data_IF_961332414641
#
_entry.id   IF_961332414641
#
_cell.length_a   1.000
_cell.length_b   1.000
_cell.length_c   1.000
_cell.angle_alpha   90.00
_cell.angle_beta   90.00
_cell.angle_gamma   90.00
#
_symmetry.space_group_name_H-M   'P 1'
#
loop_
_entity.id
_entity.type
_entity.pdbx_description
1 polymer ?
#
# COMPACT_ATOMS: atom_id res chain seq x y z
N UNK A 1 13.43 5.07 25.89
CA UNK A 1 13.14 6.91 26.92
C UNK A 1 11.88 7.49 25.61
N UNK A 2 10.68 7.61 26.45
CA UNK A 2 9.76 8.41 25.60
C UNK A 2 10.23 9.77 26.05
N UNK A 3 10.68 10.51 24.60
CA UNK A 3 11.00 12.10 25.01
C UNK A 3 9.27 12.93 25.26
N UNK A 4 9.50 13.46 25.95
CA UNK A 4 8.08 13.99 26.52
C UNK A 4 7.82 14.84 25.95
N UNK A 5 8.19 15.76 24.55
CA UNK A 5 8.54 16.83 24.03
C UNK A 5 7.19 17.12 22.90
N UNK A 6 6.33 15.67 22.56
CA UNK A 6 5.35 15.83 21.83
C UNK A 6 5.23 15.17 19.97
N UNK A 7 7.24 15.41 20.05
CA UNK A 7 7.18 14.46 18.69
C UNK A 7 7.12 13.27 18.65
N UNK A 8 6.61 12.51 17.46
CA UNK A 8 6.56 11.17 17.25
C UNK A 8 7.86 10.54 17.12
N UNK A 9 8.96 10.73 17.33
CA UNK A 9 10.11 10.31 17.14
C UNK A 9 10.76 9.91 15.91
N UNK A 10 9.38 10.29 15.23
CA UNK A 10 10.06 10.07 13.40
C UNK A 10 10.78 11.52 12.64
N UNK A 11 11.20 12.46 13.23
CA UNK A 11 11.84 13.26 13.09
C UNK A 11 13.23 13.79 12.31
N UNK A 12 13.46 13.87 11.63
CA UNK A 12 14.75 13.25 10.64
C UNK A 12 15.27 12.32 10.49
N UNK A 13 14.16 10.82 10.25
CA UNK A 13 14.60 10.24 9.79
C UNK A 13 14.20 10.01 8.41
N UNK A 14 14.40 8.71 7.47
CA UNK A 14 14.56 8.67 6.27
C UNK A 14 13.39 7.74 6.18
N UNK A 15 12.55 7.70 4.95
CA UNK A 15 11.11 6.95 4.70
C UNK A 15 11.43 7.15 3.17
N UNK A 16 11.23 6.05 2.52
CA UNK A 16 10.83 5.11 1.47
C UNK A 16 9.21 5.18 0.97
N UNK A 17 8.38 5.73 0.33
CA UNK A 17 7.25 5.60 -0.05
C UNK A 17 6.97 5.17 -1.27
N UNK A 18 7.15 3.99 -1.99
CA UNK A 18 6.40 3.40 -3.17
C UNK A 18 5.24 3.88 -3.61
N UNK A 19 5.02 4.05 -5.14
CA UNK A 19 3.66 4.39 -5.57
C UNK A 19 3.21 6.17 -4.50
N UNK A 20 3.97 6.68 -4.35
CA UNK A 20 3.76 7.64 -3.30
C UNK A 20 3.89 8.94 -3.81
N UNK A 21 3.12 8.92 -5.43
CA UNK A 21 2.86 10.75 -6.52
C UNK A 21 1.00 10.20 -6.34
N UNK A 22 0.43 9.44 -6.09
CA UNK A 22 -1.47 9.35 -5.70
C UNK A 22 -1.98 8.61 -4.77
N UNK A 23 -2.91 9.22 -4.32
CA UNK A 23 -4.06 7.75 -3.59
C UNK A 23 -3.03 7.75 -2.02
N UNK A 24 -3.15 6.61 -1.53
CA UNK A 24 -3.10 6.09 -0.45
C UNK A 24 -0.91 6.41 -0.15
N UNK A 25 -0.48 6.13 -1.01
CA UNK A 25 0.85 6.44 -0.93
C UNK A 25 1.26 8.00 -0.92
N UNK A 26 0.55 8.73 -1.65
CA UNK A 26 0.61 10.48 -1.54
C UNK A 26 0.31 10.83 0.35
N UNK A 27 -0.52 9.94 0.52
CA UNK A 27 -1.46 10.39 1.85
C UNK A 27 -0.59 10.15 3.18
N UNK A 28 0.91 9.00 2.64
CA UNK A 28 1.11 8.45 3.76
C UNK A 28 2.43 9.42 4.26
N UNK A 29 2.66 10.07 2.36
CA UNK A 29 4.14 10.46 2.48
C UNK A 29 3.94 12.47 2.94
N UNK A 30 2.61 12.43 2.64
CA UNK A 30 2.27 13.77 3.59
C UNK A 30 2.12 13.79 5.13
N UNK A 31 1.66 12.90 5.40
CA UNK A 31 1.49 12.40 6.81
C UNK A 31 3.36 12.54 7.62
N UNK A 32 4.01 11.99 6.82
CA UNK A 32 5.53 11.29 7.14
C UNK A 32 6.11 13.08 7.05
N UNK A 33 5.94 14.00 6.34
CA UNK A 33 6.84 15.14 6.16
C UNK A 33 6.11 16.01 7.32
N UNK A 34 5.02 15.90 7.78
CA UNK A 34 4.39 16.69 8.42
C UNK A 34 4.77 16.43 9.92
N UNK A 35 5.53 15.23 10.29
CA UNK A 35 5.98 14.89 11.22
C UNK A 35 7.90 15.11 11.30
N UNK A 36 8.50 16.06 10.06
CA UNK A 36 9.35 16.32 9.67
C UNK A 36 10.81 15.40 9.32
N UNK A 37 9.44 14.02 8.55
CA UNK A 37 10.55 12.92 8.15
C UNK A 37 11.01 13.45 6.81
N UNK A 38 12.37 12.90 6.24
CA UNK A 38 12.60 13.15 5.03
C UNK A 38 12.12 11.98 4.57
N UNK A 39 11.43 12.33 3.49
CA UNK A 39 10.28 11.33 2.53
C UNK A 39 10.77 11.06 0.92
N UNK A 40 11.13 10.00 0.78
CA UNK A 40 11.72 9.88 -1.18
C UNK A 40 10.46 9.20 -1.20
N UNK A 41 9.45 9.60 -2.26
CA UNK A 41 8.18 9.36 -3.31
C UNK A 41 8.91 8.28 -4.35
N UNK A 42 8.56 7.44 -4.65
CA UNK A 42 8.77 6.96 -5.78
C UNK A 42 7.77 6.47 -7.06
N UNK A 43 7.61 6.44 -8.00
CA UNK A 43 6.66 5.95 -9.17
C UNK A 43 7.03 5.96 -10.75
N UNK A 44 6.16 5.36 -11.36
CA UNK A 44 6.53 5.89 -12.63
C UNK A 44 6.14 6.78 -13.47
N UNK A 45 5.51 7.87 -12.87
CA UNK A 45 4.92 9.05 -13.81
C UNK A 45 5.90 10.22 -13.21
N UNK A 46 6.70 11.17 -13.71
CA UNK A 46 7.67 11.72 -13.26
C UNK A 46 6.52 13.16 -12.97
N UNK A 47 5.27 13.15 -13.46
CA UNK A 47 4.87 14.53 -13.48
C UNK A 47 4.06 14.35 -11.95
N UNK A 48 3.33 13.30 -12.01
CA UNK A 48 2.65 12.89 -10.80
C UNK A 48 3.27 12.70 -9.30
N UNK A 49 4.82 12.98 -9.48
CA UNK A 49 5.71 12.23 -8.32
C UNK A 49 6.07 14.23 -8.17
N UNK A 50 6.22 15.04 -9.32
CA UNK A 50 6.59 16.63 -8.94
C UNK A 50 5.32 16.93 -8.76
N UNK A 51 3.97 16.93 -8.61
CA UNK A 51 2.63 17.58 -8.79
C UNK A 51 2.76 17.35 -6.89
N UNK A 52 3.08 15.52 -6.19
CA UNK A 52 3.36 15.20 -5.41
C UNK A 52 3.93 15.38 -4.19
N UNK A 53 5.42 16.00 -4.78
CA UNK A 53 5.98 16.59 -3.80
C UNK A 53 5.94 17.89 -3.58
N UNK A 54 5.09 19.13 -4.51
CA UNK A 54 5.28 19.97 -4.54
C UNK A 54 3.78 20.43 -3.18
N UNK A 55 3.08 19.64 -3.39
CA UNK A 55 2.12 19.52 -2.94
C UNK A 55 2.30 19.38 -1.29
N UNK A 56 2.72 18.18 -1.17
CA UNK A 56 3.57 18.00 0.27
C UNK A 56 4.63 18.99 1.19
N UNK A 57 5.21 19.98 0.35
CA UNK A 57 6.11 20.68 0.66
C UNK A 57 5.16 22.17 0.86
N UNK A 58 4.23 21.98 0.22
CA UNK A 58 3.26 23.70 0.21
C UNK A 58 2.56 23.26 1.83
N UNK A 59 1.90 22.03 1.96
CA UNK A 59 1.40 22.14 3.21
C UNK A 59 2.27 21.41 4.50
N UNK A 60 3.23 21.33 3.88
CA UNK A 60 4.46 21.16 5.29
C UNK A 60 6.03 21.62 4.99
N UNK A 61 5.68 23.02 5.19
CA UNK A 61 7.17 23.81 5.15
C UNK A 61 8.40 23.20 5.64
N UNK A 62 7.96 22.42 6.44
CA UNK A 62 9.28 21.58 7.64
C UNK A 62 9.68 20.48 7.07
N UNK A 63 8.92 19.31 6.40
CA UNK A 63 9.22 18.26 5.99
C UNK A 63 9.81 18.45 4.45
N UNK A 64 10.41 17.42 3.86
CA UNK A 64 11.34 17.47 3.06
C UNK A 64 11.12 16.18 1.61
N UNK A 65 10.72 16.59 0.86
CA UNK A 65 10.34 15.26 -0.59
C UNK A 65 11.26 15.45 -1.86
N UNK A 66 11.78 14.11 -1.43
CA UNK A 66 12.88 13.99 -2.96
C UNK A 66 11.76 12.77 -3.62
N UNK A 67 12.09 13.32 -5.00
CA UNK A 67 11.46 12.02 -5.94
C UNK A 67 12.02 11.32 -6.91
N UNK A 68 11.84 9.68 -6.82
CA UNK A 68 12.65 8.93 -8.01
C UNK A 68 11.34 8.26 -8.70
N UNK A 69 11.85 8.47 -10.18
CA UNK A 69 11.09 7.61 -11.17
C UNK A 69 11.47 6.50 -11.35
N UNK A 70 10.79 5.51 -11.06
CA UNK A 70 10.96 4.25 -10.82
C UNK A 70 9.53 3.34 -10.93
N UNK A 71 9.91 2.01 -11.24
CA UNK A 71 9.26 0.74 -12.08
C UNK A 71 9.56 0.04 -10.40
N UNK A 72 8.63 -0.72 -9.53
CA UNK A 72 9.08 -0.97 -8.58
C UNK A 72 9.07 -2.89 -9.33
N UNK A 73 8.60 -3.10 -10.44
CA UNK A 73 9.33 -4.57 -11.23
C UNK A 73 10.56 -4.54 -11.93
N UNK A 74 11.08 -3.34 -12.04
CA UNK A 74 12.23 -3.34 -12.11
C UNK A 74 13.62 -3.54 -10.91
N UNK A 75 14.40 -4.51 -10.99
CA UNK A 75 15.49 -4.10 -10.22
C UNK A 75 15.96 -2.99 -9.66
N UNK A 76 16.90 -2.59 -10.88
CA UNK A 76 17.76 -1.64 -10.65
C UNK A 76 17.14 -0.37 -10.15
N UNK A 77 15.87 -0.13 -10.70
CA UNK A 77 14.86 0.93 -10.47
C UNK A 77 14.78 0.77 -8.89
N UNK A 78 14.23 -0.09 -7.82
CA UNK A 78 14.10 -0.14 -6.84
C UNK A 78 15.51 0.08 -6.06
N UNK A 79 16.71 -0.31 -6.42
CA UNK A 79 18.38 -0.43 -5.97
C UNK A 79 18.42 1.47 -5.69
N UNK A 80 17.78 2.08 -7.31
CA UNK A 80 17.96 3.36 -7.12
C UNK A 80 17.28 4.05 -6.42
N UNK A 81 15.98 4.10 -5.97
CA UNK A 81 15.41 4.18 -4.96
C UNK A 81 15.61 4.19 -3.72
N UNK A 82 16.01 3.13 -3.35
CA UNK A 82 16.63 2.85 -2.47
C UNK A 82 17.87 3.88 -1.70
N UNK A 83 19.07 3.63 -2.89
CA UNK A 83 20.05 4.92 -2.78
C UNK A 83 19.64 6.13 -2.43
N UNK A 84 19.09 6.69 -3.17
CA UNK A 84 18.40 7.90 -3.22
C UNK A 84 17.58 8.61 -1.82
N UNK A 85 16.95 7.11 -1.25
CA UNK A 85 16.38 7.37 0.21
C UNK A 85 17.29 7.40 0.92
N UNK A 86 18.13 6.97 0.81
CA UNK A 86 19.13 6.94 2.16
C UNK A 86 20.19 7.61 2.07
N UNK A 87 20.13 9.11 1.39
CA UNK A 87 21.69 9.75 0.82
C UNK A 87 20.92 11.20 1.50
N UNK A 88 20.16 11.36 2.31
CA UNK A 88 20.06 12.58 2.86
C UNK A 88 20.09 12.67 4.25
N UNK A 89 20.08 11.50 4.91
CA UNK A 89 20.04 11.30 6.13
C UNK A 89 21.43 10.53 6.33
N UNK A 90 22.15 9.80 5.33
CA UNK A 90 23.25 8.90 5.10
C UNK A 90 22.85 7.26 5.88
N UNK A 91 21.44 7.00 5.70
CA UNK A 91 20.48 5.55 6.10
C UNK A 91 19.12 5.60 6.10
N UNK A 92 18.78 4.73 5.84
CA UNK A 92 17.26 4.04 5.81
C UNK A 92 16.74 3.71 6.73
N UNK A 93 15.21 4.54 7.22
CA UNK A 93 14.55 4.26 8.64
C UNK A 93 13.05 3.49 8.35
N UNK A 94 12.72 3.54 7.09
CA UNK A 94 12.25 2.88 7.19
C UNK A 94 11.43 2.82 5.55
N UNK A 95 10.40 2.06 5.07
CA UNK A 95 10.06 2.23 4.25
C UNK A 95 8.58 1.14 4.16
N UNK A 96 7.51 1.95 2.90
CA UNK A 96 6.21 1.70 2.76
C UNK A 96 5.91 1.20 1.31
N UNK A 97 5.40 0.35 1.39
CA UNK A 97 5.09 -0.35 -0.30
C UNK A 97 3.82 0.15 -0.60
N UNK A 98 3.54 1.03 -0.84
CA UNK A 98 2.09 1.54 -1.48
C UNK A 98 2.08 1.05 -2.99
N UNK A 99 3.16 1.09 -4.08
CA UNK A 99 2.92 0.42 -5.16
C UNK A 99 1.91 -0.73 -5.47
N UNK A 100 0.68 -0.60 -6.26
CA UNK A 100 0.31 -1.99 -6.43
C UNK A 100 -0.74 -1.06 -7.55
N UNK A 101 -1.89 -2.47 -8.15
CA UNK A 101 -2.77 -2.23 -8.87
C UNK A 101 -3.56 -3.71 -9.31
N UNK A 102 -4.96 -3.43 -9.90
CA UNK A 102 -5.32 -4.48 -10.66
C UNK A 102 -5.59 -3.88 -11.78
N UNK A 103 -4.93 -5.04 -13.33
CA UNK A 103 -5.65 -5.23 -14.47
C UNK A 103 -6.44 -6.18 -14.92
N UNK A 104 -6.83 -6.60 -13.80
CA UNK A 104 -7.53 -8.11 -13.92
C UNK A 104 -9.55 -7.69 -13.49
N UNK A 105 -10.20 -8.09 -14.43
CA UNK A 105 -11.88 -7.74 -13.73
C UNK A 105 -12.94 -9.10 -14.27
N UNK A 106 -13.51 -9.58 -13.59
CA UNK A 106 -14.42 -10.68 -14.74
C UNK A 106 -14.37 -12.21 -13.80
N UNK A 107 -14.98 -13.08 -14.38
CA UNK A 107 -15.29 -14.44 -13.93
C UNK A 107 -13.48 -15.41 -14.05
N UNK A 108 -13.34 -16.06 -13.25
CA UNK A 108 -11.85 -16.73 -13.30
C UNK A 108 -11.87 -17.49 -14.33
N UNK A 109 -13.15 -17.63 -14.92
CA UNK A 109 -12.76 -18.72 -15.81
C UNK A 109 -12.63 -17.97 -17.49
N UNK A 110 -12.75 -16.38 -17.33
CA UNK A 110 -12.39 -15.75 -18.89
C UNK A 110 -11.15 -14.16 -17.67
N UNK A 111 -10.39 -14.75 -17.12
CA UNK A 111 -9.14 -13.87 -16.88
C UNK A 111 -7.90 -13.44 -18.15
N UNK A 112 -7.93 -13.06 -18.50
CA UNK A 112 -6.40 -12.50 -19.62
C UNK A 112 -5.00 -13.00 -18.56
N UNK A 113 -4.63 -14.08 -19.02
CA UNK A 113 -3.33 -14.06 -17.98
C UNK A 113 -2.46 -13.34 -18.75
N UNK A 114 -2.08 -12.77 -19.06
CA UNK A 114 -0.81 -11.22 -19.27
C UNK A 114 -1.44 -10.48 -18.36
N UNK A 115 -2.79 -9.81 -18.33
CA UNK A 115 -2.95 -9.17 -17.46
C UNK A 115 -2.91 -9.52 -15.30
N UNK A 116 -2.86 -10.66 -15.83
CA UNK A 116 -3.18 -11.62 -14.35
C UNK A 116 -1.46 -11.82 -14.06
N UNK A 117 -0.70 -12.17 -14.69
CA UNK A 117 1.02 -11.76 -14.60
C UNK A 117 1.42 -10.39 -14.13
N UNK A 118 0.78 -9.76 -14.77
CA UNK A 118 1.34 -8.10 -14.78
C UNK A 118 0.64 -7.38 -13.60
N UNK A 119 -0.61 -8.25 -13.41
CA UNK A 119 -0.98 -7.68 -11.62
C UNK A 119 -0.41 -8.40 -10.33
N UNK A 120 0.05 -9.65 -10.52
CA UNK A 120 1.38 -10.50 -9.83
C UNK A 120 2.35 -9.98 -9.52
N UNK A 121 3.00 -9.62 -10.98
CA UNK A 121 4.14 -9.11 -11.15
C UNK A 121 4.65 -7.42 -10.00
N UNK A 122 3.78 -6.73 -10.38
CA UNK A 122 3.66 -5.32 -9.75
C UNK A 122 3.07 -5.41 -8.19
N UNK A 123 1.85 -6.47 -7.61
CA UNK A 123 1.66 -6.49 -6.19
C UNK A 123 2.60 -7.22 -5.77
N UNK A 124 3.25 -8.50 -5.84
CA UNK A 124 4.26 -9.46 -5.00
C UNK A 124 5.32 -8.79 -5.52
N UNK A 125 6.02 -8.94 -6.94
CA UNK A 125 7.07 -9.05 -7.02
C UNK A 125 7.53 -7.99 -6.85
N UNK A 126 7.11 -6.68 -7.35
CA UNK A 126 7.19 -5.47 -6.90
C UNK A 126 7.67 -5.09 -5.49
N UNK A 127 6.50 -5.61 -4.91
CA UNK A 127 6.55 -5.61 -3.27
C UNK A 127 7.91 -6.42 -2.87
N UNK A 128 8.06 -7.66 -3.32
CA UNK A 128 9.40 -8.57 -3.19
C UNK A 128 10.96 -7.52 -3.23
N UNK A 129 11.35 -7.31 -4.00
CA UNK A 129 11.61 -6.24 -4.48
C UNK A 129 12.48 -5.54 -3.79
N UNK A 130 10.80 -4.67 -3.40
CA UNK A 130 11.10 -3.36 -2.43
C UNK A 130 11.81 -3.90 -1.02
N UNK A 131 11.03 -4.79 -0.65
CA UNK A 131 11.64 -5.39 0.21
C UNK A 131 13.18 -5.45 0.69
N UNK A 132 13.53 -6.74 -0.23
CA UNK A 132 14.70 -7.57 -0.25
C UNK A 132 15.59 -5.98 -0.36
N UNK A 133 15.75 -4.99 -1.14
CA UNK A 133 16.69 -4.08 -1.55
C UNK A 133 16.60 -2.81 -0.09
N UNK A 134 15.34 -2.48 0.58
CA UNK A 134 14.92 -1.73 1.49
C UNK A 134 15.64 -2.36 2.96
N UNK A 135 15.32 -4.34 3.01
CA UNK A 135 15.92 -4.64 4.08
C UNK A 135 17.58 -4.68 4.17
N UNK A 136 18.32 -5.10 3.12
CA UNK A 136 19.41 -4.47 3.08
C UNK A 136 20.28 -3.34 4.00
N UNK A 137 19.44 -1.85 3.42
CA UNK A 137 19.87 -0.81 4.02
C UNK A 137 19.55 -0.62 5.66
N UNK A 138 18.49 -1.13 5.97
CA UNK A 138 18.13 -0.98 7.08
C UNK A 138 19.04 -1.89 7.94
N UNK A 139 19.16 -3.30 7.87
CA UNK A 139 19.87 -4.01 8.91
C UNK A 139 21.26 -3.41 8.63
N UNK A 140 22.09 -2.65 7.65
CA UNK A 140 23.12 -2.23 7.58
C UNK A 140 22.96 -0.90 8.49
N UNK A 141 22.05 0.01 8.44
CA UNK A 141 21.64 0.80 9.70
C UNK A 141 21.15 0.74 10.88
N UNK A 142 21.07 -0.73 11.53
CA UNK A 142 21.04 -1.27 12.64
C UNK A 142 19.87 -1.60 12.86
N UNK A 143 18.81 -1.55 11.86
CA UNK A 143 17.36 -1.45 12.10
C UNK A 143 16.55 -0.65 11.97
N UNK A 144 14.88 -0.69 11.65
CA UNK A 144 14.12 0.13 11.48
C UNK A 144 12.81 -0.63 10.66
N UNK A 145 11.82 -0.10 10.01
CA UNK A 145 10.63 -0.49 10.26
C UNK A 145 9.71 -0.80 8.40
N UNK A 146 9.39 -2.16 7.76
CA UNK A 146 8.56 -2.00 6.44
C UNK A 146 7.53 -1.73 6.91
N UNK A 147 6.45 -1.14 6.41
CA UNK A 147 5.18 -1.06 5.88
C UNK A 147 5.01 -2.06 5.05
N UNK A 148 3.88 -2.77 4.50
CA UNK A 148 3.36 -3.23 3.57
C UNK A 148 1.64 -2.96 3.35
N UNK A 149 1.11 -2.58 1.84
CA UNK A 149 -0.23 -1.95 1.75
C UNK A 149 -0.77 -3.50 0.98
N UNK A 150 -1.25 -4.25 1.62
CA UNK A 150 -2.35 -5.10 1.16
C UNK A 150 -3.93 -4.49 0.91
N UNK A 151 -5.05 -5.37 1.12
CA UNK A 151 -6.06 -5.32 1.16
C UNK A 151 -7.27 -5.78 2.02
N UNK A 152 -8.07 -5.79 1.80
CA UNK A 152 -8.93 -6.34 3.24
C UNK A 152 -9.31 -7.94 1.77
N UNK A 153 -9.11 -7.55 0.73
CA UNK A 153 -9.47 -8.44 -0.33
C UNK A 153 -8.40 -9.82 -1.11
N UNK A 154 -7.71 -9.69 0.47
CA UNK A 154 -6.90 -10.93 0.23
C UNK A 154 -7.16 -12.00 1.53
N UNK A 155 -8.06 -11.79 1.84
CA UNK A 155 -8.61 -12.82 3.21
C UNK A 155 -10.37 -12.20 2.99
N UNK A 156 -10.57 -11.49 2.76
CA UNK A 156 -12.67 -11.01 2.34
C UNK A 156 -12.67 -11.23 0.94
N UNK A 157 -13.36 -12.24 -0.19
CA UNK A 157 -13.37 -12.40 -1.47
C UNK A 157 -14.12 -11.15 -1.98
N UNK A 158 -13.66 -10.56 -2.92
CA UNK A 158 -13.90 -9.80 -3.33
C UNK A 158 -14.33 -10.39 -5.17
N UNK A 159 -15.49 -11.18 -5.19
CA UNK A 159 -16.02 -11.91 -6.56
C UNK A 159 -15.66 -11.08 -7.95
N UNK A 160 -14.94 -11.35 -9.15
CA UNK A 160 -14.71 -10.92 -10.28
C UNK A 160 -13.43 -9.85 -9.94
N UNK A 161 -12.68 -9.75 -8.85
CA UNK A 161 -11.53 -8.72 -8.95
C UNK A 161 -9.98 -9.41 -9.63
N UNK A 162 -10.54 -11.06 -9.91
CA UNK A 162 -9.32 -11.72 -11.04
C UNK A 162 -8.04 -11.87 -9.83
N UNK A 163 -6.70 -11.13 -10.34
CA UNK A 163 -5.88 -11.46 -9.44
C UNK A 163 -5.45 -10.51 -8.18
N UNK A 164 -5.93 -9.83 -7.98
CA UNK A 164 -6.07 -8.89 -6.85
C UNK A 164 -6.33 -9.66 -5.68
N UNK A 165 -7.17 -10.07 -5.34
CA UNK A 165 -6.84 -10.93 -3.98
C UNK A 165 -6.17 -11.87 -3.92
N UNK A 166 -5.59 -12.78 -4.77
CA UNK A 166 -4.85 -13.73 -4.65
C UNK A 166 -3.08 -13.19 -4.97
N UNK A 167 -3.09 -11.46 -5.33
CA UNK A 167 -1.85 -10.96 -5.24
C UNK A 167 -1.84 -10.27 -3.97
N UNK A 168 -2.45 -9.81 -3.30
CA UNK A 168 -2.66 -9.34 -1.80
C UNK A 168 -2.66 -10.70 -0.87
N UNK A 169 -3.24 -11.40 -0.84
CA UNK A 169 -2.81 -12.62 -0.08
C UNK A 169 -1.25 -12.91 -0.31
N UNK A 170 -0.83 -12.30 -1.23
CA UNK A 170 1.16 -12.78 -1.57
C UNK A 170 2.01 -11.71 -0.45
N UNK A 171 1.65 -10.59 -0.79
CA UNK A 171 1.71 -9.68 0.00
C UNK A 171 1.54 -9.94 1.57
N UNK A 172 0.59 -10.06 2.18
CA UNK A 172 0.48 -10.65 3.17
C UNK A 172 0.92 -11.87 3.85
N UNK A 173 1.73 -12.96 3.15
CA UNK A 173 2.36 -13.80 3.51
C UNK A 173 3.93 -13.46 3.30
N UNK A 174 4.34 -12.89 2.61
CA UNK A 174 5.38 -11.92 2.15
C UNK A 174 5.74 -10.97 3.58
N UNK A 175 5.23 -10.40 3.65
CA UNK A 175 5.10 -9.21 5.10
C UNK A 175 5.45 -10.16 6.28
N UNK A 176 4.68 -11.63 6.29
CA UNK A 176 4.96 -12.83 7.80
C UNK A 176 6.50 -13.06 7.29
N UNK A 177 6.55 -13.63 6.03
CA UNK A 177 7.89 -14.42 6.25
C UNK A 177 9.36 -12.77 6.19
N UNK A 178 9.32 -11.98 5.46
CA UNK A 178 10.34 -10.96 5.95
C UNK A 178 10.12 -10.58 7.07
N UNK A 179 9.12 -10.63 8.08
CA UNK A 179 9.15 -10.67 9.47
C UNK A 179 9.81 -11.41 10.34
N UNK A 180 9.48 -12.34 10.29
CA UNK A 180 10.29 -13.62 10.54
C UNK A 180 12.45 -13.91 10.20
N UNK A 181 12.49 -13.51 9.17
CA UNK A 181 13.78 -13.39 8.78
C UNK A 181 14.29 -12.18 9.54
N UNK A 182 13.83 -11.31 9.28
CA UNK A 182 14.61 -9.74 9.57
C UNK A 182 14.56 -9.73 10.97
N UNK A 183 13.78 -10.48 12.20
CA UNK A 183 13.67 -9.74 12.80
C UNK A 183 14.61 -10.03 14.49
N UNK A 184 15.43 -10.68 14.06
CA UNK A 184 17.10 -10.56 14.64
C UNK A 184 18.05 -9.81 14.33
N UNK A 185 17.47 -9.25 13.31
CA UNK A 185 18.26 -7.38 12.43
C UNK A 185 17.81 -6.55 13.30
N UNK A 186 16.97 -6.75 14.24
CA UNK A 186 15.64 -5.25 14.58
C UNK A 186 15.12 -4.54 13.25
N UNK A 187 14.96 -5.35 12.24
CA UNK A 187 14.15 -4.94 11.18
C UNK A 187 12.38 -5.60 11.74
N UNK A 188 11.49 -4.32 11.60
CA UNK A 188 10.36 -4.81 11.68
C UNK A 188 9.37 -4.81 10.64
N UNK A 189 8.58 -5.87 10.15
CA UNK A 189 8.06 -5.98 9.29
C UNK A 189 6.61 -6.52 9.34
N UNK A 190 5.16 -4.92 8.67
CA UNK A 190 3.93 -5.31 9.33
C UNK A 190 3.16 -4.78 8.38
N UNK A 191 1.99 -5.53 8.05
CA UNK A 191 0.84 -5.07 6.80
C UNK A 191 -0.27 -4.26 7.29
N UNK A 192 -0.76 -3.47 6.56
CA UNK A 192 -2.11 -2.88 6.24
C UNK A 192 -2.70 -3.40 5.63
N UNK A 193 -4.21 -3.24 5.28
CA UNK A 193 -5.04 -4.04 4.97
C UNK A 193 -5.92 -3.01 4.66
N UNK A 194 -6.10 -2.07 4.07
CA UNK A 194 -7.30 -0.94 3.86
C UNK A 194 -8.49 -2.08 3.27
N UNK A 195 -10.03 -1.28 3.87
CA UNK A 195 -10.82 -1.65 3.46
C UNK A 195 -10.92 0.06 2.31
N UNK A 196 -12.50 -0.21 1.46
CA UNK A 196 -12.55 1.16 0.83
C UNK A 196 -12.18 1.78 1.33
N UNK A 197 -11.17 2.48 0.60
CA UNK A 197 -10.64 3.92 0.96
C UNK A 197 -10.74 4.97 -0.42
N UNK A 198 -10.94 6.11 0.29
CA UNK A 198 -11.02 7.44 -1.18
C UNK A 198 -10.05 7.50 -1.84
N UNK A 199 -10.04 7.33 -3.30
CA UNK A 199 -8.45 7.43 -4.08
C UNK A 199 -9.14 7.44 -4.86
N UNK A 200 -8.43 7.94 -6.15
CA UNK A 200 -8.63 8.40 -7.66
C UNK A 200 -9.37 6.80 -8.58
N UNK A 201 -8.32 6.02 -7.93
CA UNK A 201 -8.17 4.30 -8.56
C UNK A 201 -9.70 3.97 -8.06
N UNK A 202 -10.48 4.15 -7.25
CA UNK A 202 -11.83 3.51 -6.64
C UNK A 202 -13.08 4.73 -6.72
N UNK A 203 -12.46 5.98 -7.51
CA UNK A 203 -13.32 7.22 -7.97
C UNK A 203 -14.75 6.09 -7.88
N UNK A 204 -14.68 5.81 -9.76
CA UNK A 204 -16.15 4.96 -10.11
C UNK A 204 -16.80 4.08 -8.82
N UNK A 205 -16.66 3.71 -7.65
CA UNK A 205 -17.28 3.28 -6.63
C UNK A 205 -17.66 3.90 -5.91
N UNK A 206 -16.69 4.94 -5.35
CA UNK A 206 -16.98 5.66 -3.95
C UNK A 206 -17.76 7.19 -4.59
N UNK A 207 -18.11 7.38 -5.86
CA UNK A 207 -19.35 8.38 -6.54
C UNK A 207 -20.62 8.17 -6.02
N UNK A 208 -20.73 6.88 -6.17
CA UNK A 208 -22.07 6.01 -6.04
C UNK A 208 -22.30 5.08 -6.82
N UNK A 209 -23.57 4.35 -6.31
CA UNK A 209 -24.51 3.67 -6.96
C UNK A 209 -24.34 2.03 -6.18
N UNK A 210 -24.79 0.99 -6.86
CA UNK A 210 -25.11 -0.41 -6.26
C UNK A 210 -24.08 -0.92 -5.33
N UNK A 211 -22.49 -0.43 -6.07
CA UNK A 211 -21.71 -1.52 -5.08
C UNK A 211 -21.38 -0.48 -4.03
N UNK A 212 -21.27 0.67 -4.27
CA UNK A 212 -21.14 1.97 -3.26
C UNK A 212 -22.24 1.51 -1.13
N UNK A 213 -23.39 1.57 -2.06
CA UNK A 213 -24.63 1.11 -1.30
C UNK A 213 -24.35 -0.07 -0.37
N UNK A 214 -24.07 -1.09 -1.15
CA UNK A 214 -23.45 -2.61 -0.75
C UNK A 214 -22.10 -2.70 0.54
N UNK A 215 -20.91 -2.00 0.06
CA UNK A 215 -20.05 -1.58 0.66
C UNK A 215 -20.27 -1.30 2.05
N UNK A 216 -21.15 0.07 2.15
CA UNK A 216 -22.11 0.75 3.14
C UNK A 216 -22.89 -0.41 3.83
N UNK A 217 -23.14 -1.03 3.74
CA UNK A 217 -24.09 -2.10 4.45
C UNK A 217 -23.23 -2.62 4.72
N UNK A 218 -22.50 -3.31 4.65
CA UNK A 218 -21.12 -4.09 5.15
C UNK A 218 -19.88 -3.67 6.08
N UNK A 219 -20.32 -2.11 5.88
CA UNK A 219 -19.03 -1.68 6.70
C UNK A 219 -20.03 -0.69 8.21
N UNK A 220 -19.50 -1.48 9.42
CA UNK A 220 -19.91 -1.12 10.69
C UNK A 220 -19.90 0.13 10.90
N UNK A 221 -18.67 0.89 10.40
CA UNK A 221 -18.38 2.52 10.21
C UNK A 221 -18.73 2.70 9.25
N UNK A 222 -19.89 3.04 9.34
CA UNK A 222 -21.09 3.63 7.59
C UNK A 222 -20.12 4.78 7.37
N UNK A 223 -18.68 4.83 6.30
CA UNK A 223 -18.15 5.42 5.57
C UNK A 223 -17.10 4.32 4.79
N UNK A 224 -16.71 5.69 3.57
CA UNK A 224 -15.87 5.29 2.67
C UNK A 224 -14.60 5.73 3.95
N UNK A 225 -13.46 5.00 4.01
CA UNK A 225 -12.09 5.30 4.12
C UNK A 225 -11.63 6.50 4.08
N UNK A 226 -10.88 7.16 4.51
CA UNK A 226 -9.81 8.47 4.22
C UNK A 226 -8.09 7.76 3.58
N UNK A 227 -7.54 8.19 2.66
CA UNK A 227 -6.01 8.23 3.15
C UNK A 227 -5.18 8.29 4.17
N UNK A 228 -5.97 9.39 4.98
CA UNK A 228 -5.66 9.83 6.76
C UNK A 228 -5.71 8.40 7.03
N UNK A 229 -6.86 7.91 7.50
CA UNK A 229 -6.90 6.95 8.52
C UNK A 229 -6.07 5.82 7.73
N UNK A 230 -5.51 5.22 7.33
CA UNK A 230 -4.31 4.89 6.65
C UNK A 230 -2.60 5.19 7.13
N UNK A 231 -2.49 6.43 7.07
CA UNK A 231 -1.49 7.24 6.81
C UNK A 231 -1.39 7.15 8.39
N UNK A 232 -2.38 7.11 9.39
CA UNK A 232 -2.03 7.51 10.85
C UNK A 232 -1.32 5.56 11.49
N UNK A 233 -1.90 4.46 10.84
CA UNK A 233 -1.49 3.31 11.15
C UNK A 233 0.21 3.32 10.64
N UNK A 234 0.38 3.87 9.39
CA UNK A 234 1.36 3.56 8.96
C UNK A 234 2.77 4.45 9.33
N UNK A 235 2.01 5.41 9.70
CA UNK A 235 3.23 6.60 11.21
C UNK A 235 3.56 5.77 12.05
N UNK A 236 2.45 5.33 13.04
CA UNK A 236 2.66 4.71 13.94
C UNK A 236 3.57 3.30 14.31
N UNK A 237 3.29 2.27 12.91
CA UNK A 237 4.44 1.31 12.51
C UNK A 237 5.41 1.66 12.24
N UNK A 238 5.79 2.65 11.64
CA UNK A 238 6.66 2.66 11.33
C UNK A 238 7.60 3.55 12.86
N UNK A 239 7.16 4.46 13.91
CA UNK A 239 7.32 5.19 14.67
C UNK A 239 8.10 4.39 15.83
N UNK A 240 8.70 4.65 16.75
CA UNK A 240 9.23 3.96 17.83
C UNK A 240 8.17 3.42 18.80
N UNK A 241 7.02 3.68 19.34
CA UNK A 241 5.45 2.92 19.53
C UNK A 241 4.84 1.54 19.21
N UNK A 242 5.94 0.98 18.04
CA UNK A 242 5.52 -0.24 17.60
C UNK A 242 6.89 -0.72 17.47
N UNK A 243 8.17 -0.95 18.81
CA UNK A 243 9.29 -1.84 18.86
C UNK A 243 8.75 -3.05 19.23
N UNK A 244 7.26 -3.64 19.52
CA UNK A 244 6.91 -4.93 19.51
C UNK A 244 6.56 -5.54 18.86
N UNK A 245 6.12 -5.13 17.59
CA UNK A 245 4.97 -5.11 16.98
C UNK A 245 5.53 -5.73 15.39
N UNK A 246 5.72 -7.16 14.96
CA UNK A 246 6.19 -7.33 13.70
C UNK A 246 5.32 -8.94 13.20
N UNK A 247 5.48 -8.79 12.34
CA UNK A 247 4.71 -10.01 11.14
C UNK A 247 2.64 -9.69 11.31
N UNK A 248 2.75 -8.45 11.95
CA UNK A 248 1.11 -8.71 12.24
C UNK A 248 0.23 -7.60 10.77
N UNK A 249 -0.88 -8.21 10.45
CA UNK A 249 -1.66 -7.98 9.29
C UNK A 249 -2.56 -7.32 9.69
N UNK A 250 -2.97 -6.14 9.62
CA UNK A 250 -3.91 -5.08 10.41
C UNK A 250 -4.83 -4.24 10.10
N UNK A 251 -6.28 -4.41 9.69
CA UNK A 251 -7.13 -3.96 8.95
C UNK A 251 -7.36 -2.58 9.53
N UNK A 252 -7.36 -1.79 8.60
CA UNK A 252 -8.07 -0.37 8.75
C UNK A 252 -8.91 -0.32 7.61
N UNK A 253 -10.61 -0.63 8.12
CA UNK A 253 -11.45 -0.75 6.91
C UNK A 253 -12.91 -1.05 7.64
N UNK A 254 -13.07 0.16 8.75
CA UNK A 254 -13.78 0.47 9.37
C UNK A 254 -15.31 -1.08 9.96
N UNK A 255 -14.45 -1.86 10.00
CA UNK A 255 -15.19 -3.31 10.59
C UNK A 255 -15.82 -4.06 9.40
N UNK A 256 -15.29 -3.86 8.52
CA UNK A 256 -15.80 -4.64 6.68
C UNK A 256 -15.56 -5.93 7.04
N UNK A 257 -14.09 -6.17 7.68
CA UNK A 257 -13.70 -7.77 7.16
C UNK A 257 -14.71 -8.70 8.78
N UNK A 258 -15.84 -8.17 9.63
CA UNK A 258 -16.61 -9.06 9.98
C UNK A 258 -17.77 -9.27 9.04
N UNK A 259 -17.91 -9.05 7.91
CA UNK A 259 -19.27 -8.71 7.56
C UNK A 259 -18.62 -10.14 6.08
N UNK A 260 -19.48 -10.27 5.01
CA UNK A 260 -19.28 -11.05 3.69
C UNK A 260 -18.40 -9.53 2.72
N UNK A 261 -17.29 -10.25 1.49
CA UNK A 261 -17.11 -8.60 1.00
C UNK A 261 -18.59 -8.35 -0.15
N UNK A 262 -17.86 -7.36 -0.74
CA UNK A 262 -18.99 -6.57 -1.79
C UNK A 262 -19.48 -7.81 -2.77
N UNK A 263 -20.96 -7.24 -3.01
CA UNK A 263 -21.01 -7.57 -4.46
C UNK A 263 -20.92 -6.47 -5.69
N UNK A 264 -20.47 -6.78 -6.95
CA UNK A 264 -20.26 -6.34 -7.78
C UNK A 264 -20.73 -6.95 -8.74
N UNK A 265 -22.05 -7.21 -9.13
CA UNK A 265 -22.95 -8.25 -9.89
C UNK A 265 -23.17 -6.90 -10.78
N UNK A 266 -23.75 -5.97 -10.42
CA UNK A 266 -24.59 -4.52 -10.87
C UNK A 266 -23.40 -4.24 -11.57
N UNK A 267 -22.12 -4.00 -11.19
CA UNK A 267 -21.09 -3.56 -12.34
C UNK A 267 -20.72 -4.46 -13.49
N UNK A 268 -20.46 -5.80 -12.88
CA UNK A 268 -19.60 -6.44 -14.10
C UNK A 268 -20.88 -7.31 -15.05
N UNK A 269 -22.12 -7.38 -14.69
CA UNK A 269 -23.07 -8.49 -15.05
C UNK A 269 -23.53 -7.68 -16.74
N UNK A 270 -23.44 -6.22 -16.65
CA UNK A 270 -23.56 -5.09 -18.28
C UNK A 270 -22.28 -6.37 -19.20
N UNK A 271 -20.73 -5.90 -18.70
CA UNK A 271 -19.66 -6.89 -19.73
C UNK A 271 -19.96 -8.15 -19.75
N UNK A 272 -19.98 -9.16 -18.75
CA UNK A 272 -19.91 -10.54 -18.95
C UNK A 272 -21.47 -11.55 -18.77
N UNK A 273 -22.57 -10.73 -19.19
CA UNK A 273 -23.87 -10.98 -18.93
C UNK A 273 -23.90 -12.60 -17.28
N UNK A 274 -25.19 -12.65 -17.41
CA UNK A 274 -25.36 -13.27 -16.42
C UNK A 274 -24.74 -14.81 -16.03
N UNK A 275 -24.80 -14.99 -17.50
CA UNK A 275 -24.20 -16.51 -17.51
C UNK A 275 -22.52 -16.96 -17.37
N UNK A 276 -22.12 -15.51 -18.13
CA UNK A 276 -20.74 -15.73 -18.27
C UNK A 276 -20.20 -15.28 -16.92
N UNK A 277 -20.93 -14.73 -15.85
CA UNK A 277 -20.48 -14.53 -14.01
C UNK A 277 -20.79 -15.50 -13.51
N UNK A 278 -21.27 -17.03 -14.32
CA UNK A 278 -21.55 -18.05 -13.69
C UNK A 278 -20.56 -18.91 -14.18
N UNK A 279 -19.45 -18.60 -15.16
CA UNK A 279 -18.53 -19.30 -15.03
C UNK A 279 -18.76 -19.72 -17.00
N UNK A 280 -20.35 -19.52 -17.27
CA UNK A 280 -20.60 -20.43 -18.50
C UNK A 280 -19.78 -19.45 -19.94
N UNK A 281 -18.82 -20.21 -20.37
CA UNK A 281 -18.32 -19.55 -21.51
C UNK A 281 -19.01 -20.09 -22.83
N UNK A 282 -19.00 -19.40 -24.16
CA UNK A 282 -19.58 -20.35 -25.47
C UNK A 282 -18.30 -20.44 -25.50
N UNK A 283 -18.38 -22.06 -26.26
CA UNK A 283 -16.76 -22.75 -27.05
C UNK A 283 -16.68 -22.08 -27.90
#
# INVERSE_FOLDING_TARGET
VVTNDGSSGLAKTSVLVTGGGSGIGLGVATALAAEGVHVTICGRNEEKLARAAQQITTDNPAGTVDTVTADVTNEDDVIRAVATASERTGQLDGVVTCAGGNETVGPVTQLDVDAWRRTVDLNVTGTMLTIKHSARALVAAGGGSIVTISSIASSNTHRWFGAYGPSKAGVDNLTQLAADELGASNVRVNCIRPGLTRTDLVALITDGGPVLDDYMANTPIARVGEVTDIAALAKFLLGPDSTWITGQIINVDGGQMLRRGPDFTSMFEPMFGADGLRGAVAP
#
